data_IF_251959826875
#
_entry.id   IF_251959826875
#
_cell.length_a   1.000
_cell.length_b   1.000
_cell.length_c   1.000
_cell.angle_alpha   90.00
_cell.angle_beta   90.00
_cell.angle_gamma   90.00
#
_symmetry.space_group_name_H-M   'P 1'
#
loop_
_entity.id
_entity.type
_entity.pdbx_description
1 polymer ?
#
# COMPACT_ATOMS: atom_id res chain seq x y z
N UNK A 1 -16.53 1.07 20.56
CA UNK A 1 -15.64 0.44 19.68
C UNK A 1 -15.02 1.58 18.21
N UNK A 2 -13.73 1.44 18.09
CA UNK A 2 -13.09 2.50 17.21
C UNK A 2 -13.50 1.60 15.64
N UNK A 3 -14.39 2.14 15.01
CA UNK A 3 -14.60 1.57 13.42
C UNK A 3 -13.44 1.76 12.73
N UNK A 4 -12.54 0.40 12.57
CA UNK A 4 -11.26 1.05 11.90
C UNK A 4 -11.28 1.45 10.29
N UNK A 5 -10.43 2.42 9.75
CA UNK A 5 -10.45 2.74 8.41
C UNK A 5 -10.37 1.74 7.71
N UNK A 6 -10.85 1.02 6.50
CA UNK A 6 -10.23 -0.25 5.80
C UNK A 6 -9.36 1.02 4.35
N UNK A 7 -9.30 1.94 4.49
CA UNK A 7 -8.74 2.57 3.23
C UNK A 7 -7.40 3.67 3.52
N UNK A 8 -6.06 3.60 3.24
CA UNK A 8 -5.23 5.14 3.78
C UNK A 8 -5.34 5.55 2.59
N UNK A 9 -4.94 6.54 2.61
CA UNK A 9 -4.37 7.91 1.66
C UNK A 9 -3.14 7.46 1.49
N UNK A 10 -2.17 7.87 0.09
CA UNK A 10 -1.06 7.95 -0.15
C UNK A 10 0.46 8.04 1.46
N UNK A 11 -0.18 9.19 2.16
CA UNK A 11 0.87 9.75 2.80
C UNK A 11 0.58 8.94 4.55
N UNK A 12 -0.68 8.09 4.66
CA UNK A 12 -0.87 7.10 5.26
C UNK A 12 0.00 5.81 5.41
N UNK A 13 -0.24 5.09 3.80
CA UNK A 13 0.53 4.12 3.57
C UNK A 13 2.39 4.21 3.57
N UNK A 14 2.51 5.39 3.38
CA UNK A 14 4.00 6.32 3.10
C UNK A 14 4.37 5.79 4.77
N UNK A 15 3.58 6.26 6.13
CA UNK A 15 4.22 6.35 7.16
C UNK A 15 3.76 4.48 7.56
N UNK A 16 2.88 4.54 7.12
CA UNK A 16 2.39 3.04 7.90
C UNK A 16 3.31 2.00 7.41
N UNK A 17 3.34 1.69 5.77
CA UNK A 17 4.52 0.63 5.46
C UNK A 17 5.32 1.24 4.69
N UNK A 18 6.25 2.76 4.94
CA UNK A 18 7.26 2.93 4.25
C UNK A 18 7.33 2.99 3.01
N UNK A 19 6.40 3.22 2.14
CA UNK A 19 6.07 2.84 0.61
C UNK A 19 6.13 4.42 -0.09
N UNK A 20 7.99 4.99 -0.66
CA UNK A 20 7.77 5.78 -1.35
C UNK A 20 6.87 5.97 -2.41
N UNK A 21 6.52 7.66 -2.35
CA UNK A 21 5.76 7.61 -3.19
C UNK A 21 5.77 7.42 -4.96
N UNK A 22 6.94 7.16 -5.40
CA UNK A 22 7.50 6.68 -6.78
C UNK A 22 6.64 5.60 -7.13
N UNK A 23 7.17 4.35 -5.70
CA UNK A 23 6.33 2.99 -6.02
C UNK A 23 5.27 2.66 -6.03
N UNK A 24 4.57 3.57 -4.63
CA UNK A 24 3.26 3.93 -4.84
C UNK A 24 2.40 4.52 -6.50
N UNK A 25 3.16 5.47 -6.72
CA UNK A 25 2.62 6.32 -8.35
C UNK A 25 2.57 5.17 -9.12
N UNK A 26 3.58 4.08 -8.93
CA UNK A 26 4.00 3.02 -9.80
C UNK A 26 2.88 2.02 -10.07
N UNK A 27 2.75 1.37 -8.77
CA UNK A 27 1.33 0.58 -8.60
C UNK A 27 -0.01 0.73 -9.03
N UNK A 28 -0.43 2.18 -8.57
CA UNK A 28 -1.09 3.02 -9.12
C UNK A 28 -1.84 3.03 -10.81
N UNK A 29 -0.68 3.45 -11.63
CA UNK A 29 -0.08 3.20 -12.84
C UNK A 29 -0.25 2.20 -13.28
N UNK A 30 0.03 0.94 -12.66
CA UNK A 30 0.24 0.08 -13.63
C UNK A 30 -0.93 -1.20 -12.98
N UNK A 31 -1.55 -0.42 -12.37
CA UNK A 31 -3.31 -0.86 -12.04
C UNK A 31 -3.12 -2.44 -11.08
N UNK A 32 -1.60 -2.27 -10.86
CA UNK A 32 -1.13 -3.34 -9.51
C UNK A 32 -2.08 -3.79 -8.32
N UNK A 33 -2.31 -2.40 -7.37
CA UNK A 33 -2.95 -2.96 -6.62
C UNK A 33 -4.68 -1.79 -7.18
N UNK A 34 -5.90 -2.08 -6.07
CA UNK A 34 -6.99 -1.44 -6.22
C UNK A 34 -6.93 0.13 -5.63
N UNK A 35 -6.85 1.26 -6.45
CA UNK A 35 -7.31 2.41 -6.05
C UNK A 35 -8.54 3.34 -6.01
N UNK A 36 -9.18 3.64 -4.66
CA UNK A 36 -10.21 4.50 -5.01
C UNK A 36 -9.85 5.61 -5.20
N UNK A 37 -10.29 6.74 -6.36
CA UNK A 37 -10.43 7.85 -6.40
C UNK A 37 -11.97 8.49 -5.66
N UNK A 38 -11.08 9.51 -4.77
CA UNK A 38 -12.08 9.74 -3.78
C UNK A 38 -12.11 11.24 -4.23
N UNK A 39 -11.86 11.69 -5.24
CA UNK A 39 -11.81 13.36 -5.93
C UNK A 39 -12.76 13.95 -5.94
N UNK A 40 -13.56 14.78 -5.65
CA UNK A 40 -14.13 15.53 -6.16
C UNK A 40 -14.51 16.50 -6.93
N UNK A 41 -15.55 16.32 -7.90
CA UNK A 41 -15.79 16.90 -9.24
C UNK A 41 -15.51 18.31 -9.10
N UNK A 42 -16.19 19.31 -8.00
CA UNK A 42 -14.70 20.70 -8.09
C UNK A 42 -13.94 20.74 -6.78
N UNK A 43 -12.62 19.79 -6.29
CA UNK A 43 -11.63 19.93 -6.03
C UNK A 43 -10.93 19.97 -7.34
N UNK A 44 -9.84 20.66 -6.77
CA UNK A 44 -8.25 20.80 -7.40
C UNK A 44 -7.34 19.94 -7.06
N UNK A 45 -7.27 19.49 -6.08
CA UNK A 45 -6.47 17.91 -5.89
C UNK A 45 -7.29 16.76 -6.28
N UNK A 46 -6.45 15.51 -6.39
CA UNK A 46 -6.91 14.60 -6.25
C UNK A 46 -6.39 13.61 -5.32
N UNK A 47 -7.95 12.82 -5.00
CA UNK A 47 -7.53 12.37 -3.81
C UNK A 47 -7.86 11.05 -3.95
N UNK A 48 -6.90 10.29 -4.05
CA UNK A 48 -6.60 8.59 -4.04
C UNK A 48 -6.13 7.71 -2.60
N UNK A 49 -6.84 6.91 -2.79
CA UNK A 49 -6.69 6.10 -1.51
C UNK A 49 -6.73 4.67 -2.04
N UNK A 50 -6.18 3.75 -1.25
CA UNK A 50 -6.22 2.25 -1.44
C UNK A 50 -6.72 1.68 -0.18
N UNK A 51 -7.30 0.36 -0.75
CA UNK A 51 -8.09 -0.49 0.71
C UNK A 51 -6.47 -0.94 1.13
N UNK A 52 -6.27 -1.40 2.73
CA UNK A 52 -5.07 -1.34 3.39
C UNK A 52 -4.77 -3.16 2.73
N UNK A 53 -5.44 -3.75 3.33
CA UNK A 53 -5.51 -5.24 3.24
C UNK A 53 -4.80 -5.07 1.91
N UNK A 54 -5.73 -4.48 0.50
CA UNK A 54 -4.95 -5.20 -0.43
C UNK A 54 -3.78 -5.03 -1.26
N UNK A 55 -3.32 -3.62 -0.40
CA UNK A 55 -2.28 -2.47 -0.22
C UNK A 55 -0.85 -3.71 0.29
N UNK A 56 -1.35 -4.19 1.44
CA UNK A 56 -0.17 -5.27 2.35
C UNK A 56 -0.31 -6.48 1.63
N UNK A 57 -1.48 -7.21 1.41
CA UNK A 57 -0.95 -8.54 0.04
C UNK A 57 -0.34 -8.18 -1.05
N UNK A 58 -0.59 -6.78 -1.52
CA UNK A 58 0.39 -6.37 -2.83
C UNK A 58 1.86 -6.52 -2.29
N UNK A 59 2.28 -5.81 -1.21
CA UNK A 59 3.44 -5.39 -0.72
C UNK A 59 4.26 -7.14 -0.52
N UNK A 60 3.43 -7.69 -0.05
CA UNK A 60 3.39 -9.26 0.29
C UNK A 60 4.07 -10.17 -0.94
N UNK A 61 3.31 -10.02 -2.10
CA UNK A 61 3.58 -10.76 -3.20
C UNK A 61 4.76 -9.75 -4.01
N UNK A 62 5.09 -9.15 -3.78
CA UNK A 62 6.16 -7.99 -4.55
C UNK A 62 7.50 -7.69 -4.01
N UNK A 63 7.48 -7.79 -2.82
CA UNK A 63 8.30 -8.24 -1.78
C UNK A 63 7.97 -9.66 -1.59
N UNK A 64 9.23 -10.29 -2.07
CA UNK A 64 8.89 -12.18 -2.15
C UNK A 64 9.56 -11.87 -0.68
N UNK A 65 8.46 -11.51 0.33
CA UNK A 65 8.32 -12.15 1.39
C UNK A 65 7.77 -13.35 2.08
N UNK A 66 8.45 -14.31 1.64
CA UNK A 66 7.80 -15.76 1.57
C UNK A 66 7.39 -15.93 3.17
N UNK A 67 6.01 -16.52 3.54
CA UNK A 67 5.29 -17.01 4.56
C UNK A 67 6.51 -18.22 5.13
N UNK A 68 7.47 -17.84 4.95
CA UNK A 68 8.48 -18.89 5.28
C UNK A 68 10.11 -18.87 5.20
N UNK A 69 10.40 -17.57 6.07
CA UNK A 69 11.66 -17.48 6.31
C UNK A 69 12.05 -17.65 7.90
N UNK A 70 11.64 -18.95 7.86
CA UNK A 70 12.42 -19.32 9.31
C UNK A 70 13.30 -20.57 8.90
N UNK A 71 14.10 -20.62 8.65
CA UNK A 71 14.73 -21.63 8.30
C UNK A 71 16.88 -20.67 8.57
N UNK A 72 17.60 -21.24 9.61
CA UNK A 72 18.30 -20.90 10.22
C UNK A 72 20.13 -20.43 8.95
N UNK A 73 20.87 -19.85 9.41
CA UNK A 73 21.99 -19.71 8.59
C UNK A 73 23.25 -18.81 9.38
N UNK A 74 23.77 -19.56 10.26
CA UNK A 74 25.62 -19.20 11.30
C UNK A 74 25.93 -17.68 10.12
N UNK A 75 26.38 -16.82 11.17
CA UNK A 75 27.49 -15.87 10.09
C UNK A 75 28.99 -15.82 10.81
N UNK A 76 30.06 -16.28 10.24
CA UNK A 76 30.95 -16.65 10.66
C UNK A 76 31.69 -14.95 10.30
#
# INVERSE_FOLDING_TARGET
MKTEKLTCSFSEAEAKLGIQHGSFMSFVKSKRIPVVDLTHPKSKGQKLVVRIGALEEFLRREEGFPESSIIGGENG
#
